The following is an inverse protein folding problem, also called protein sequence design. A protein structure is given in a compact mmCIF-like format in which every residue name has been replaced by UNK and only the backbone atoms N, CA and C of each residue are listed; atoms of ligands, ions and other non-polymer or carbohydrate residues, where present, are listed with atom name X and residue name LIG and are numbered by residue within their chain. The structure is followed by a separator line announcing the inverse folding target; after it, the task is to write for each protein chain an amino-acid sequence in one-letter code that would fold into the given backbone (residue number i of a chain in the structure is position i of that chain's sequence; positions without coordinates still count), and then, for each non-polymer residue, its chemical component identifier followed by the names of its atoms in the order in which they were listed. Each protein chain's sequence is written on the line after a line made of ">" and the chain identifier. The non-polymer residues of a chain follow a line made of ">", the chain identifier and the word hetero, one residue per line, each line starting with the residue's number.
data_IF_146067493938
#
_entry.id   IF_146067493938
#
_cell.length_a   1.000
_cell.length_b   1.000
_cell.length_c   1.000
_cell.angle_alpha   90.00
_cell.angle_beta   90.00
_cell.angle_gamma   90.00
#
_symmetry.space_group_name_H-M   'P 1'
#
loop_
_entity.id
_entity.type
_entity.pdbx_description
1 polymer ?
#
# COMPACT_ATOMS: atom_id res chain seq x y z
N UNK A 1 19.30 19.21 3.63
CA UNK A 1 20.04 18.84 2.15
C UNK A 1 21.23 19.65 2.56
N UNK A 2 22.47 19.74 2.56
CA UNK A 2 23.80 20.46 2.76
C UNK A 2 23.60 21.36 1.29
N UNK A 3 23.23 22.35 1.32
CA UNK A 3 23.76 23.53 0.44
C UNK A 3 25.36 23.16 -0.66
N UNK A 4 26.17 22.87 0.21
CA UNK A 4 27.68 23.14 -0.01
C UNK A 4 28.07 22.29 -1.21
N UNK A 5 26.93 21.27 -0.81
CA UNK A 5 27.82 19.92 -1.58
C UNK A 5 26.64 19.40 -2.62
N UNK A 6 25.42 19.91 -2.95
CA UNK A 6 23.94 19.53 -3.53
C UNK A 6 23.70 20.98 -4.37
N UNK A 7 23.40 20.85 -5.50
CA UNK A 7 22.10 21.67 -6.14
C UNK A 7 20.87 21.34 -6.02
N UNK A 8 19.89 21.89 -5.54
CA UNK A 8 18.69 21.43 -5.27
C UNK A 8 17.79 21.68 -5.90
N UNK A 9 17.26 21.25 -6.83
CA UNK A 9 16.40 21.35 -8.17
C UNK A 9 14.75 20.66 -7.25
N UNK A 10 13.95 21.66 -7.00
CA UNK A 10 12.57 21.22 -6.67
C UNK A 10 11.94 20.86 -7.34
N UNK A 11 11.48 19.09 -8.12
CA UNK A 11 10.24 18.82 -8.69
C UNK A 11 8.69 18.89 -8.63
N UNK A 12 7.92 19.47 -8.81
CA UNK A 12 6.57 19.19 -8.15
C UNK A 12 6.12 18.56 -9.06
N UNK A 13 5.45 17.65 -8.88
CA UNK A 13 4.90 16.53 -9.69
C UNK A 13 3.06 16.83 -9.38
N UNK A 14 2.54 17.45 -10.47
CA UNK A 14 1.44 18.06 -10.61
C UNK A 14 -0.01 16.69 -11.31
N UNK A 15 1.27 16.33 -12.36
CA UNK A 15 0.37 15.06 -13.07
C UNK A 15 1.58 13.90 -13.04
N UNK A 16 1.23 12.78 -13.06
CA UNK A 16 1.88 11.35 -13.23
C UNK A 16 2.88 11.66 -14.26
N UNK A 17 2.44 12.05 -15.55
CA UNK A 17 3.36 12.42 -16.51
C UNK A 17 4.45 13.20 -16.56
N UNK A 18 4.38 13.98 -15.29
CA UNK A 18 5.52 15.01 -14.68
C UNK A 18 6.91 14.35 -14.74
N UNK A 19 7.19 13.05 -14.09
CA UNK A 19 7.92 12.38 -13.70
C UNK A 19 8.72 12.25 -14.42
N UNK A 20 8.51 12.04 -15.80
CA UNK A 20 9.02 11.65 -16.89
C UNK A 20 9.72 12.93 -17.58
N UNK A 21 8.86 13.41 -17.50
CA UNK A 21 9.45 15.20 -18.31
C UNK A 21 10.18 16.13 -17.12
N UNK A 22 9.91 16.06 -15.97
CA UNK A 22 10.18 16.72 -14.96
C UNK A 22 11.97 16.35 -14.11
N UNK A 23 11.93 15.13 -14.13
CA UNK A 23 13.32 14.77 -13.90
C UNK A 23 14.81 14.74 -14.47
N UNK A 24 14.53 14.80 -16.02
CA UNK A 24 15.76 14.89 -17.27
C UNK A 24 16.45 15.79 -16.29
N UNK A 25 17.93 15.12 -17.06
CA UNK A 25 18.58 15.51 -16.43
C UNK A 25 19.33 15.79 -14.90
N UNK A 26 18.36 15.49 -14.09
CA UNK A 26 19.42 15.62 -12.61
C UNK A 26 19.67 14.43 -12.53
N UNK A 27 20.83 14.40 -11.53
CA UNK A 27 21.94 13.27 -10.88
C UNK A 27 21.37 12.38 -9.92
N UNK A 28 20.08 12.55 -8.89
CA UNK A 28 19.99 12.33 -7.98
C UNK A 28 18.76 12.58 -7.82
N UNK A 29 17.08 11.77 -7.23
CA UNK A 29 16.48 11.66 -7.10
C UNK A 29 15.92 11.02 -5.54
N UNK A 30 16.03 12.51 -4.46
CA UNK A 30 15.12 12.57 -3.55
C UNK A 30 13.72 12.40 -3.10
N UNK A 31 13.58 11.34 -2.93
CA UNK A 31 11.70 11.03 -3.50
C UNK A 31 11.26 11.48 -1.75
N UNK A 32 10.67 12.78 -1.67
CA UNK A 32 9.35 13.25 -1.00
C UNK A 32 8.00 12.96 -0.72
N UNK A 33 7.83 12.00 -1.94
CA UNK A 33 6.46 11.78 -1.85
C UNK A 33 5.85 10.87 -0.61
N UNK A 34 4.32 10.78 -0.56
CA UNK A 34 4.01 10.67 -0.27
C UNK A 34 2.38 9.76 -0.48
N UNK A 35 1.93 8.61 -0.43
CA UNK A 35 0.84 7.81 -0.84
C UNK A 35 0.77 6.99 -1.47
N UNK A 36 0.22 6.57 -2.66
CA UNK A 36 0.50 5.40 -3.48
C UNK A 36 0.94 5.67 -4.29
N UNK A 37 1.19 6.77 -5.27
CA UNK A 37 2.00 6.94 -6.44
C UNK A 37 3.30 6.71 -6.29
N UNK A 38 3.32 7.18 -5.14
CA UNK A 38 5.02 7.53 -4.61
C UNK A 38 5.58 6.33 -3.85
N UNK A 39 4.60 5.44 -3.14
CA UNK A 39 5.04 4.01 -2.60
C UNK A 39 5.07 3.04 -3.23
N UNK A 40 4.02 3.47 -3.88
CA UNK A 40 3.70 1.52 -4.87
C UNK A 40 4.65 1.14 -5.79
N UNK A 41 5.63 1.95 -6.50
CA UNK A 41 6.83 1.41 -6.93
C UNK A 41 6.85 2.16 -8.35
N UNK A 42 5.52 2.75 -8.85
CA UNK A 42 5.02 3.28 -10.04
C UNK A 42 6.40 4.48 -10.55
N UNK A 43 6.75 5.53 -9.63
CA UNK A 43 7.74 6.77 -9.56
C UNK A 43 9.13 6.25 -9.70
N UNK A 44 9.53 5.07 -8.75
CA UNK A 44 10.43 3.84 -8.69
C UNK A 44 10.85 3.50 -10.52
N UNK A 45 10.29 2.66 -10.59
CA UNK A 45 10.09 2.12 -12.09
C UNK A 45 10.76 3.02 -13.35
N UNK A 46 9.82 4.39 -13.48
CA UNK A 46 10.30 5.24 -13.97
C UNK A 46 11.64 5.76 -13.42
N UNK A 47 12.11 6.42 -12.78
CA UNK A 47 13.48 6.67 -12.43
C UNK A 47 14.34 5.49 -12.72
N UNK A 48 14.14 4.33 -12.37
CA UNK A 48 15.01 3.11 -12.87
C UNK A 48 14.92 2.98 -14.31
N UNK A 49 13.93 3.25 -15.15
CA UNK A 49 13.90 3.18 -16.30
C UNK A 49 15.03 4.51 -17.14
N UNK A 50 14.90 5.07 -16.60
CA UNK A 50 15.71 6.58 -17.22
C UNK A 50 17.54 6.98 -16.67
N UNK A 51 17.61 5.49 -15.62
CA UNK A 51 18.83 5.43 -15.11
C UNK A 51 19.23 6.45 -13.70
N UNK A 52 18.47 7.37 -13.38
CA UNK A 52 18.34 8.22 -12.31
C UNK A 52 17.88 7.28 -10.73
N UNK A 53 19.70 7.41 -10.34
CA UNK A 53 19.51 6.80 -8.89
C UNK A 53 18.55 7.51 -8.18
N UNK A 54 17.69 6.80 -7.07
CA UNK A 54 16.86 7.60 -5.89
C UNK A 54 17.15 7.44 -4.63
N UNK A 55 16.23 7.87 -3.83
CA UNK A 55 16.11 7.21 -2.52
C UNK A 55 15.12 6.65 -2.23
N UNK A 56 15.41 5.07 -1.18
CA UNK A 56 14.40 4.19 -0.07
C UNK A 56 14.14 3.11 -1.46
N UNK A 57 13.40 2.03 -0.99
CA UNK A 57 13.31 1.00 -1.81
C UNK A 57 12.70 0.75 -3.31
N UNK A 58 13.44 -0.08 -4.06
CA UNK A 58 13.08 -0.16 -5.33
C UNK A 58 11.96 -0.79 -6.24
N UNK A 59 11.42 -0.91 -7.12
CA UNK A 59 9.87 -0.86 -7.55
C UNK A 59 9.19 -2.41 -7.04
N UNK A 60 9.72 -3.41 -7.25
CA UNK A 60 9.14 -4.70 -6.62
C UNK A 60 8.90 -4.67 -5.23
N UNK A 61 10.07 -4.21 -4.44
CA UNK A 61 10.10 -4.09 -2.79
C UNK A 61 8.64 -2.73 -2.75
N UNK A 62 8.66 -1.39 -3.23
CA UNK A 62 7.63 -1.02 -2.76
C UNK A 62 6.46 -1.46 -3.45
N UNK A 63 6.43 -1.95 -4.44
CA UNK A 63 4.68 -2.59 -4.99
C UNK A 63 4.38 -3.51 -3.84
N UNK A 64 5.50 -4.76 -3.39
CA UNK A 64 5.23 -5.65 -2.02
C UNK A 64 4.81 -5.11 -1.17
N UNK A 65 5.29 -3.89 -0.63
CA UNK A 65 4.94 -3.81 0.98
C UNK A 65 3.93 -2.55 0.88
N UNK A 66 3.33 -2.44 -1.11
CA UNK A 66 2.15 -1.36 -0.42
C UNK A 66 1.02 -2.08 -0.95
N UNK A 67 0.88 -4.19 -0.57
CA UNK A 67 0.04 -4.83 -0.84
C UNK A 67 0.49 -5.63 0.27
N UNK A 68 -0.62 -5.59 1.10
CA UNK A 68 -0.90 -5.99 2.33
C UNK A 68 -1.18 -7.64 2.24
N UNK A 69 -1.65 -8.43 1.58
CA UNK A 69 -1.91 -9.30 1.28
C UNK A 69 -0.87 -10.22 0.83
N UNK A 70 -0.04 -9.86 -0.13
CA UNK A 70 1.46 -9.65 -0.48
C UNK A 70 2.49 -10.02 0.38
N UNK A 71 2.10 -8.56 1.11
CA UNK A 71 3.57 -8.42 2.46
C UNK A 71 3.18 -9.79 3.49
N UNK A 72 1.89 -9.52 3.89
CA UNK A 72 1.58 -10.84 4.93
C UNK A 72 2.06 -12.21 4.47
N UNK A 73 1.67 -12.49 3.43
CA UNK A 73 2.01 -13.75 2.70
C UNK A 73 3.31 -14.40 2.75
N UNK A 74 3.90 -12.89 2.37
CA UNK A 74 5.64 -13.19 2.22
C UNK A 74 6.06 -13.32 3.41
N UNK A 75 5.87 -12.35 4.84
CA UNK A 75 5.90 -12.38 6.38
C UNK A 75 5.89 -13.70 6.87
N UNK A 76 4.52 -13.84 6.16
CA UNK A 76 4.30 -15.84 7.04
C UNK A 76 5.08 -16.69 6.68
N UNK A 77 5.27 -16.83 5.24
CA UNK A 77 6.56 -17.65 4.44
C UNK A 77 7.47 -17.72 4.94
N UNK A 78 7.97 -16.99 5.45
CA UNK A 78 9.36 -16.56 6.37
C UNK A 78 8.94 -16.94 7.78
N UNK A 79 8.24 -17.54 8.58
CA UNK A 79 7.91 -17.65 10.00
C UNK A 79 7.72 -16.36 10.72
N UNK A 80 7.52 -14.85 10.49
CA UNK A 80 7.38 -13.80 10.65
C UNK A 80 6.32 -13.30 10.82
N UNK A 81 5.55 -13.46 12.56
CA UNK A 81 4.11 -13.62 12.48
C UNK A 81 4.07 -11.94 12.47
N UNK A 82 2.31 -12.48 11.89
CA UNK A 82 1.14 -11.61 11.40
C UNK A 82 -0.07 -11.91 11.69
N UNK A 83 -0.87 -11.12 11.98
CA UNK A 83 -2.18 -11.44 12.45
C UNK A 83 -2.79 -12.46 11.45
N UNK A 84 -4.03 -13.55 11.46
CA UNK A 84 -4.45 -13.93 10.45
C UNK A 84 -5.46 -13.26 9.57
N UNK A 85 -5.51 -13.20 8.45
CA UNK A 85 -6.60 -12.61 7.33
C UNK A 85 -7.05 -13.51 6.62
N UNK A 86 -7.95 -12.65 5.72
CA UNK A 86 -8.85 -12.71 4.80
C UNK A 86 -8.87 -11.99 3.79
N UNK A 87 -8.54 -11.98 2.64
CA UNK A 87 -8.31 -10.66 1.24
C UNK A 87 -9.25 -11.33 0.36
N UNK A 88 -10.00 -10.87 0.02
CA UNK A 88 -11.63 -10.68 -0.67
C UNK A 88 -11.56 -9.82 -1.98
N UNK A 89 -11.72 -10.18 -2.92
CA UNK A 89 -11.74 -9.07 -4.23
C UNK A 89 -13.08 -8.50 -4.70
N UNK A 90 -13.28 -7.66 -5.23
CA UNK A 90 -14.37 -6.81 -5.97
C UNK A 90 -15.33 -8.26 -6.93
N UNK A 91 -16.57 -8.92 -6.21
CA UNK A 91 -17.32 -9.86 -6.63
C UNK A 91 -17.39 -11.30 -6.20
N UNK A 92 -16.15 -10.90 -4.94
CA UNK A 92 -16.16 -12.46 -3.96
C UNK A 92 -17.52 -12.55 -3.25
N UNK A 93 -18.05 -13.72 -2.52
CA UNK A 93 -18.98 -13.74 -1.68
C UNK A 93 -18.30 -13.88 -0.22
N UNK A 94 -18.71 -13.38 0.49
CA UNK A 94 -18.03 -13.02 2.13
C UNK A 94 -18.30 -14.54 2.77
N UNK A 95 -17.55 -15.29 3.67
CA UNK A 95 -17.56 -16.45 3.43
C UNK A 95 -17.63 -15.71 5.30
N UNK A 96 -18.96 -15.96 5.83
CA UNK A 96 -18.92 -15.70 7.02
C UNK A 96 -18.33 -16.77 8.23
N UNK A 97 -18.06 -17.92 7.54
CA UNK A 97 -17.62 -19.00 8.26
C UNK A 97 -16.33 -19.24 9.05
N UNK A 98 -15.24 -18.72 7.78
CA UNK A 98 -14.12 -18.45 7.93
C UNK A 98 -13.46 -16.94 8.81
N UNK A 99 -14.59 -16.14 8.63
CA UNK A 99 -14.60 -14.84 9.62
C UNK A 99 -14.55 -14.97 11.09
N UNK A 100 -15.55 -15.60 11.12
CA UNK A 100 -15.75 -16.52 12.57
C UNK A 100 -14.63 -17.54 13.08
N UNK A 101 -14.23 -17.94 12.57
CA UNK A 101 -13.05 -18.34 12.55
C UNK A 101 -11.53 -17.91 13.07
N UNK A 102 -11.46 -16.60 12.52
CA UNK A 102 -10.35 -15.55 12.97
C UNK A 102 -11.18 -15.20 14.63
N UNK A 103 -12.63 -14.87 14.43
CA UNK A 103 -12.85 -14.44 16.06
C UNK A 103 -12.98 -13.05 15.80
N UNK A 104 -14.12 -12.21 16.77
CA UNK A 104 -14.17 -10.95 16.54
C UNK A 104 -13.57 -10.10 17.45
N UNK A 105 -12.90 -9.27 17.76
CA UNK A 105 -13.22 -8.31 16.77
C UNK A 105 -12.36 -8.71 16.12
N UNK A 106 -12.74 -7.49 14.46
CA UNK A 106 -11.92 -7.89 13.06
C UNK A 106 -11.16 -6.27 13.00
N UNK A 107 -10.21 -6.17 11.76
CA UNK A 107 -10.30 -4.68 11.09
C UNK A 107 -10.20 -5.19 9.89
N UNK A 108 -11.31 -4.60 9.26
CA UNK A 108 -11.87 -4.30 7.45
C UNK A 108 -10.74 -3.58 7.49
N UNK A 109 -10.04 -3.66 6.22
CA UNK A 109 -9.29 -2.11 5.50
C UNK A 109 -9.02 -2.68 4.11
N UNK A 110 -8.72 -1.44 3.42
CA UNK A 110 -8.14 -1.82 1.75
C UNK A 110 -7.08 -2.67 1.91
N UNK A 111 -6.68 -3.49 0.82
CA UNK A 111 -5.55 -4.26 0.86
C UNK A 111 -4.05 -2.86 0.10
N UNK A 112 -4.79 -2.68 -0.45
CA UNK A 112 -3.69 -1.18 -1.27
C UNK A 112 -3.11 -0.44 -0.37
N UNK A 113 -2.29 0.43 -1.11
CA UNK A 113 -2.96 1.99 -0.08
C UNK A 113 -2.56 1.54 0.92
N UNK A 114 -2.09 3.06 1.94
CA UNK A 114 -1.87 3.86 3.29
C UNK A 114 -2.83 4.43 3.69
N UNK A 115 -2.03 5.18 5.24
CA UNK A 115 -3.15 6.27 5.36
C UNK A 115 -4.01 5.92 6.44
N UNK A 116 -4.72 4.82 6.55
CA UNK A 116 -5.43 4.28 7.28
C UNK A 116 -7.09 4.74 7.15
N UNK A 117 -7.01 5.53 5.91
CA UNK A 117 -8.61 5.36 5.11
C UNK A 117 -9.25 4.24 4.88
N UNK A 118 -10.96 4.23 5.05
CA UNK A 118 -11.90 2.79 5.37
C UNK A 118 -11.54 1.76 6.02
N UNK A 119 -10.74 2.36 7.17
CA UNK A 119 -10.37 1.39 8.13
C UNK A 119 -11.12 1.13 8.78
N UNK A 120 -11.69 -0.18 9.45
CA UNK A 120 -13.02 -0.24 10.29
C UNK A 120 -12.66 -1.75 11.43
N UNK A 121 -12.69 -1.02 12.97
CA UNK A 121 -12.49 -2.01 13.63
C UNK A 121 -14.18 -3.03 13.80
N UNK A 122 -14.32 -3.93 12.92
CA UNK A 122 -15.55 -4.69 13.31
C UNK A 122 -15.99 -5.39 14.31
N UNK A 123 -16.57 -5.71 15.24
CA UNK A 123 -16.85 -6.08 16.40
C UNK A 123 -17.78 -7.49 16.85
N UNK A 124 -18.56 -7.50 15.29
CA UNK A 124 -20.06 -8.28 15.19
C UNK A 124 -20.37 -8.68 13.66
N UNK A 125 -20.95 -9.80 13.47
CA UNK A 125 -21.01 -10.50 12.02
C UNK A 125 -21.50 -8.91 11.19
N UNK A 126 -22.77 -8.94 11.82
CA UNK A 126 -23.74 -8.22 11.13
C UNK A 126 -23.03 -6.51 9.99
N UNK A 127 -22.30 -6.29 11.01
CA UNK A 127 -21.14 -4.83 10.61
C UNK A 127 -20.39 -5.11 9.23
N UNK A 128 -20.05 -6.56 9.05
CA UNK A 128 -19.39 -6.87 8.38
C UNK A 128 -19.80 -6.68 6.87
N UNK A 129 -20.60 -6.46 6.23
CA UNK A 129 -21.20 -6.77 4.34
C UNK A 129 -20.85 -5.18 4.53
N UNK A 130 -21.08 -4.37 5.60
CA UNK A 130 -21.41 -2.41 5.47
C UNK A 130 -19.90 -2.08 5.30
N UNK A 131 -19.09 -2.43 5.80
CA UNK A 131 -17.56 -2.40 6.17
C UNK A 131 -16.79 -2.50 5.18
N UNK A 132 -16.99 -3.98 4.85
CA UNK A 132 -16.49 -4.39 3.30
C UNK A 132 -16.92 -3.71 2.07
N UNK A 133 -18.23 -3.43 1.97
CA UNK A 133 -18.79 -2.53 1.05
C UNK A 133 -18.27 -1.00 0.92
N UNK A 134 -18.22 -0.18 1.74
CA UNK A 134 -17.23 1.06 2.19
C UNK A 134 -16.35 0.43 1.73
N UNK A 135 -15.04 -0.36 2.11
CA UNK A 135 -13.73 -0.30 1.93
C UNK A 135 -13.61 -0.53 0.22
N UNK A 136 -14.35 -1.33 -0.11
CA UNK A 136 -14.67 -1.77 -1.78
C UNK A 136 -14.95 0.02 -2.89
N UNK A 137 -15.05 0.88 -2.10
CA UNK A 137 -15.22 1.86 -2.66
C UNK A 137 -13.75 2.61 -2.99
N UNK A 138 -12.67 2.25 -2.22
CA UNK A 138 -11.86 2.68 -2.60
C UNK A 138 -10.17 1.51 -2.38
N UNK A 139 -10.53 0.42 -3.02
CA UNK A 139 -9.82 -0.75 -3.69
C UNK A 139 -10.84 -1.28 -3.91
N UNK A 140 -10.09 -2.53 -5.00
CA UNK A 140 -10.84 -3.86 -5.72
C UNK A 140 -10.36 -4.97 -4.59
N UNK A 141 -9.50 -4.63 -4.00
CA UNK A 141 -9.03 -5.45 -2.67
C UNK A 141 -9.44 -5.49 -0.93
N UNK A 142 -10.18 -5.91 -0.30
CA UNK A 142 -10.23 -6.01 1.05
C UNK A 142 -10.11 -6.89 1.86
N UNK A 143 -9.35 -6.32 2.96
CA UNK A 143 -8.55 -7.19 4.10
C UNK A 143 -9.38 -7.48 4.87
N UNK A 144 -9.77 -8.69 5.60
CA UNK A 144 -10.13 -9.06 7.22
C UNK A 144 -9.32 -9.26 7.84
N UNK A 145 -8.77 -8.35 8.78
CA UNK A 145 -7.81 -9.17 9.48
C UNK A 145 -7.63 -9.29 11.74
N UNK A 146 -7.35 -10.22 11.85
CA UNK A 146 -7.67 -10.59 12.92
C UNK A 146 -7.38 -9.46 13.86
N UNK A 147 -8.14 -8.63 14.78
CA UNK A 147 -7.63 -7.56 15.34
C UNK A 147 -7.28 -8.19 16.92
N UNK A 148 -5.97 -7.67 17.10
CA UNK A 148 -4.60 -8.33 18.09
C UNK A 148 -4.81 -6.77 19.43
N UNK A 149 -4.76 -7.45 20.30
CA UNK A 149 -5.00 -6.75 21.82
C UNK A 149 -3.96 -6.36 22.35
#
# INVERSE_FOLDING_TARGET
>A
INKEKYEVLPIVIDKKEDIINKSKGIDFALLALHGQFGEDGTVQSVLQTLGIPYSGCGPLSSAMCMDKDVSKSVLEANGIRTAPWINLRKGDNIDFNKINELGYPVVVKPTHGGSSVATFIVKEEKEIENCVSEAFKWDSEVMIEKFIK
#
